data_IF_347608890937
#
_entry.id   IF_347608890937
#
_cell.length_a   1.000
_cell.length_b   1.000
_cell.length_c   1.000
_cell.angle_alpha   90.00
_cell.angle_beta   90.00
_cell.angle_gamma   90.00
#
_symmetry.space_group_name_H-M   'P 1'
#
loop_
_entity.id
_entity.type
_entity.pdbx_description
1 polymer ?
#
# COMPACT_ATOMS: atom_id res chain seq x y z
N UNK A 1 -64.94 25.53 -17.92
CA UNK A 1 -65.11 24.76 -16.88
C UNK A 1 -64.86 23.21 -16.17
N UNK A 2 -63.93 23.11 -15.14
CA UNK A 2 -63.74 21.74 -15.10
C UNK A 2 -63.28 21.21 -13.92
N UNK A 3 -64.32 20.10 -13.69
CA UNK A 3 -64.28 20.22 -12.38
C UNK A 3 -62.60 18.87 -11.95
N UNK A 4 -62.16 19.02 -10.63
CA UNK A 4 -61.24 18.59 -9.80
C UNK A 4 -61.50 16.57 -10.05
N UNK A 5 -60.30 16.06 -10.31
CA UNK A 5 -60.53 14.87 -10.95
C UNK A 5 -60.16 13.66 -9.46
N UNK A 6 -59.70 14.45 -8.30
CA UNK A 6 -59.28 13.82 -6.92
C UNK A 6 -60.67 14.16 -6.57
N UNK A 7 -60.75 15.87 -5.85
CA UNK A 7 -61.86 15.74 -5.03
C UNK A 7 -63.52 15.96 -5.54
N UNK A 8 -63.68 16.01 -6.85
CA UNK A 8 -64.83 16.01 -7.86
C UNK A 8 -65.34 17.87 -7.41
N UNK A 9 -64.45 18.47 -7.06
CA UNK A 9 -65.15 20.02 -6.84
C UNK A 9 -65.73 20.60 -8.39
N UNK A 10 -66.72 21.16 -8.35
CA UNK A 10 -67.27 21.59 -9.58
C UNK A 10 -67.03 22.96 -10.24
N UNK A 11 -66.64 23.65 -10.84
CA UNK A 11 -66.65 25.05 -11.50
C UNK A 11 -65.04 25.84 -11.34
N UNK A 12 -64.18 24.82 -11.47
CA UNK A 12 -63.10 25.54 -11.82
C UNK A 12 -62.55 25.91 -12.96
N UNK A 13 -62.10 27.54 -12.62
CA UNK A 13 -62.11 28.06 -13.80
C UNK A 13 -60.30 27.08 -14.52
N UNK A 14 -60.62 27.11 -15.54
CA UNK A 14 -59.55 26.60 -16.56
C UNK A 14 -58.18 26.64 -16.82
N UNK A 15 -58.09 28.51 -16.62
CA UNK A 15 -56.38 29.06 -16.32
C UNK A 15 -55.79 28.67 -14.57
N UNK A 16 -56.13 27.54 -13.91
CA UNK A 16 -56.25 27.41 -12.79
C UNK A 16 -55.25 25.84 -12.86
N UNK A 17 -53.78 26.10 -12.49
CA UNK A 17 -53.08 25.02 -12.08
C UNK A 17 -52.72 24.35 -11.24
N UNK A 18 -53.65 24.25 -10.05
CA UNK A 18 -53.93 23.53 -9.04
C UNK A 18 -55.35 23.71 -8.11
N UNK A 19 -55.83 22.84 -7.96
CA UNK A 19 -57.37 22.64 -7.05
C UNK A 19 -56.97 23.44 -5.60
N UNK A 20 -57.49 24.68 -5.19
CA UNK A 20 -57.36 25.16 -3.83
C UNK A 20 -58.00 23.93 -2.50
N UNK A 21 -59.25 23.05 -3.08
CA UNK A 21 -59.64 22.33 -2.20
C UNK A 21 -58.56 21.01 -1.66
N UNK A 22 -58.03 20.49 -2.69
CA UNK A 22 -57.38 19.42 -2.49
C UNK A 22 -55.39 19.39 -2.86
N UNK A 23 -55.03 20.54 -3.68
CA UNK A 23 -53.78 20.77 -4.35
C UNK A 23 -53.43 19.67 -5.08
N UNK A 24 -54.32 19.11 -6.01
CA UNK A 24 -53.80 18.38 -6.93
C UNK A 24 -53.55 19.58 -8.17
N UNK A 25 -52.26 19.29 -8.84
CA UNK A 25 -52.26 20.01 -10.00
C UNK A 25 -52.83 18.79 -11.69
N UNK A 26 -54.05 20.39 -11.69
CA UNK A 26 -54.85 19.81 -12.94
C UNK A 26 -53.86 20.29 -14.15
N UNK A 27 -52.64 20.66 -14.34
CA UNK A 27 -52.16 20.69 -15.78
C UNK A 27 -51.28 19.06 -16.21
N UNK A 28 -50.91 18.68 -14.96
CA UNK A 28 -50.64 17.15 -14.84
C UNK A 28 -51.51 15.94 -15.54
N UNK A 29 -52.56 16.76 -14.90
CA UNK A 29 -53.85 15.42 -15.03
C UNK A 29 -54.96 15.66 -16.48
N UNK A 30 -54.32 16.87 -17.11
CA UNK A 30 -54.81 17.63 -18.21
C UNK A 30 -53.68 17.08 -19.37
N UNK A 31 -52.42 16.86 -19.31
CA UNK A 31 -51.75 16.10 -19.96
C UNK A 31 -51.76 14.63 -20.20
N UNK A 32 -52.01 13.93 -18.72
CA UNK A 32 -52.64 12.89 -18.93
C UNK A 32 -53.81 12.47 -19.51
N UNK A 33 -54.98 13.39 -19.74
CA UNK A 33 -55.93 13.38 -20.45
C UNK A 33 -55.58 13.44 -21.88
N UNK A 34 -55.05 14.13 -22.30
CA UNK A 34 -54.21 13.68 -23.69
C UNK A 34 -53.60 13.14 -24.29
N UNK A 35 -52.72 12.36 -23.06
CA UNK A 35 -52.10 10.85 -23.46
C UNK A 35 -53.06 10.01 -23.44
N UNK A 36 -54.25 10.29 -23.01
CA UNK A 36 -55.54 9.47 -23.29
C UNK A 36 -56.07 9.08 -24.19
N UNK A 37 -55.35 7.94 -25.61
CA UNK A 37 -56.03 7.93 -26.68
C UNK A 37 -57.51 8.28 -27.13
N UNK A 38 -57.64 8.69 -27.82
CA UNK A 38 -59.10 8.87 -28.54
C UNK A 38 -59.79 8.34 -28.12
N UNK A 39 -61.24 7.96 -27.78
CA UNK A 39 -61.64 7.32 -27.07
C UNK A 39 -62.62 6.96 -28.18
N UNK A 40 -62.31 6.19 -29.29
CA UNK A 40 -62.97 6.26 -30.19
C UNK A 40 -64.28 5.31 -30.46
N UNK A 41 -65.46 5.88 -30.70
CA UNK A 41 -66.55 5.84 -30.80
C UNK A 41 -66.86 4.47 -32.02
N UNK A 42 -66.95 3.10 -31.23
CA UNK A 42 -67.56 2.55 -31.72
C UNK A 42 -67.81 1.73 -33.00
N UNK A 43 -67.35 0.47 -33.67
CA UNK A 43 -67.44 -0.48 -34.56
C UNK A 43 -66.96 -1.47 -33.80
N UNK A 44 -67.68 -2.73 -33.29
CA UNK A 44 -67.61 -4.17 -32.87
C UNK A 44 -66.77 -4.75 -34.34
N UNK A 45 -65.69 -5.42 -34.35
CA UNK A 45 -65.56 -6.86 -34.00
C UNK A 45 -64.18 -7.21 -33.63
N UNK A 46 -64.34 -8.34 -33.13
CA UNK A 46 -63.27 -9.75 -33.08
C UNK A 46 -61.80 -9.00 -34.36
N UNK A 47 -60.66 -8.78 -32.84
CA UNK A 47 -59.37 -9.67 -33.36
C UNK A 47 -58.39 -8.71 -33.22
N UNK A 48 -57.70 -9.01 -31.71
CA UNK A 48 -56.90 -8.78 -31.24
C UNK A 48 -56.29 -9.82 -29.91
N UNK A 49 -56.52 -11.20 -30.40
CA UNK A 49 -55.74 -12.07 -29.82
C UNK A 49 -54.81 -12.65 -30.47
N UNK A 50 -53.60 -11.83 -30.96
CA UNK A 50 -52.52 -12.55 -31.53
C UNK A 50 -50.99 -12.07 -31.66
N UNK A 51 -51.12 -11.01 -30.68
CA UNK A 51 -49.56 -10.51 -30.44
C UNK A 51 -49.00 -10.39 -29.32
N UNK A 52 -48.83 -11.22 -28.40
CA UNK A 52 -47.88 -11.38 -27.21
C UNK A 52 -46.66 -12.29 -27.53
N UNK A 53 -46.64 -13.09 -28.34
CA UNK A 53 -45.49 -13.99 -28.52
C UNK A 53 -44.82 -13.45 -29.59
N UNK A 54 -44.18 -12.69 -30.19
CA UNK A 54 -42.78 -12.66 -31.39
C UNK A 54 -41.94 -11.32 -30.30
N UNK A 55 -42.47 -10.81 -28.86
CA UNK A 55 -41.35 -10.20 -28.44
C UNK A 55 -40.70 -10.94 -27.58
N UNK A 56 -40.63 -11.99 -27.21
CA UNK A 56 -40.18 -12.61 -25.98
C UNK A 56 -39.39 -13.15 -26.81
N UNK A 57 -39.06 -14.25 -28.02
CA UNK A 57 -37.83 -14.77 -28.38
C UNK A 57 -36.42 -13.15 -28.57
N UNK A 58 -36.59 -12.26 -29.39
CA UNK A 58 -35.91 -11.09 -29.55
C UNK A 58 -34.99 -10.54 -27.66
N UNK A 59 -36.12 -10.39 -26.88
CA UNK A 59 -35.77 -9.69 -25.88
C UNK A 59 -34.95 -10.95 -24.64
N UNK A 60 -35.25 -12.54 -25.04
CA UNK A 60 -34.33 -13.34 -24.39
C UNK A 60 -32.81 -13.54 -24.95
N UNK A 61 -32.80 -12.98 -26.54
CA UNK A 61 -31.44 -12.92 -26.85
C UNK A 61 -30.65 -11.62 -26.42
N UNK A 62 -31.36 -10.93 -26.74
CA UNK A 62 -30.75 -9.17 -26.34
C UNK A 62 -30.57 -9.64 -24.39
N UNK A 63 -31.43 -10.29 -23.47
CA UNK A 63 -30.82 -10.44 -22.40
C UNK A 63 -29.22 -11.38 -22.30
N UNK A 64 -29.48 -12.16 -23.30
CA UNK A 64 -28.30 -12.74 -23.72
C UNK A 64 -26.95 -12.24 -24.12
N UNK A 65 -27.14 -11.77 -24.41
CA UNK A 65 -26.09 -10.85 -25.31
C UNK A 65 -25.83 -9.99 -24.22
N UNK A 66 -26.47 -9.21 -23.66
CA UNK A 66 -26.08 -8.37 -22.35
C UNK A 66 -24.90 -8.94 -21.34
N UNK A 67 -25.57 -9.99 -20.81
CA UNK A 67 -25.42 -11.10 -20.02
C UNK A 67 -23.51 -11.79 -20.57
N UNK A 68 -23.56 -11.27 -21.94
CA UNK A 68 -22.57 -12.35 -22.40
C UNK A 68 -21.42 -10.61 -22.43
N UNK A 69 -21.33 -9.66 -22.42
CA UNK A 69 -20.88 -8.42 -23.11
C UNK A 69 -20.34 -8.03 -21.22
N UNK A 70 -21.56 -8.58 -20.21
CA UNK A 70 -21.06 -7.90 -19.00
C UNK A 70 -19.96 -8.94 -18.71
N UNK A 71 -20.24 -10.57 -18.74
CA UNK A 71 -18.82 -11.29 -18.57
C UNK A 71 -17.53 -10.99 -19.23
N UNK A 72 -17.41 -10.80 -20.47
CA UNK A 72 -16.39 -10.55 -20.92
C UNK A 72 -15.67 -9.08 -20.30
N UNK A 73 -17.08 -8.18 -20.06
CA UNK A 73 -15.77 -6.97 -19.23
C UNK A 73 -15.79 -6.91 -17.87
N UNK A 74 -16.03 -8.27 -16.66
CA UNK A 74 -15.88 -8.89 -15.84
C UNK A 74 -14.21 -9.31 -15.70
N UNK A 75 -14.04 -10.49 -17.34
CA UNK A 75 -12.87 -10.76 -17.44
C UNK A 75 -11.81 -10.25 -17.41
N UNK A 76 -11.93 -8.65 -18.31
CA UNK A 76 -11.12 -7.93 -18.74
C UNK A 76 -10.80 -7.36 -17.78
N UNK A 77 -11.78 -6.39 -16.90
CA UNK A 77 -11.56 -5.80 -15.60
C UNK A 77 -10.98 -6.95 -14.94
N UNK A 78 -10.83 -8.23 -14.31
CA UNK A 78 -10.30 -8.83 -13.84
C UNK A 78 -8.30 -9.12 -14.17
N UNK A 79 -8.61 -9.47 -15.47
CA UNK A 79 -7.05 -9.70 -16.05
C UNK A 79 -6.31 -8.41 -15.58
N UNK A 80 -6.69 -7.20 -15.73
CA UNK A 80 -6.65 -5.73 -15.58
C UNK A 80 -6.14 -5.59 -14.17
N UNK A 81 -6.79 -5.96 -13.24
CA UNK A 81 -6.60 -5.71 -11.76
C UNK A 81 -5.44 -6.20 -11.60
N UNK A 82 -5.34 -8.30 -11.82
CA UNK A 82 -4.03 -9.08 -12.00
C UNK A 82 -3.14 -8.82 -12.45
N UNK A 83 -2.92 -7.58 -13.55
CA UNK A 83 -1.64 -7.19 -13.95
C UNK A 83 -1.17 -5.96 -12.76
N UNK A 84 -2.29 -5.40 -12.42
CA UNK A 84 -1.99 -4.27 -11.48
C UNK A 84 -1.33 -4.58 -10.39
N UNK A 85 -1.78 -5.93 -9.71
CA UNK A 85 -1.31 -6.82 -8.78
C UNK A 85 -0.08 -7.14 -8.62
N UNK A 86 0.16 -7.81 -9.93
CA UNK A 86 1.61 -8.21 -10.03
C UNK A 86 2.66 -7.19 -9.93
N UNK A 87 2.07 -5.86 -10.97
CA UNK A 87 3.28 -4.55 -10.88
C UNK A 87 3.68 -4.25 -9.37
N UNK A 88 2.66 -4.42 -8.41
CA UNK A 88 2.65 -3.88 -7.43
C UNK A 88 3.60 -4.90 -6.30
N UNK A 89 3.63 -6.13 -6.63
CA UNK A 89 4.20 -7.53 -5.97
C UNK A 89 5.53 -7.40 -6.01
N UNK A 90 5.89 -6.94 -7.58
CA UNK A 90 7.16 -6.87 -8.26
C UNK A 90 7.39 -5.88 -7.41
N UNK A 91 7.25 -4.49 -7.02
CA UNK A 91 8.02 -3.29 -6.25
C UNK A 91 7.96 -3.65 -5.36
N UNK A 92 7.02 -4.29 -4.21
CA UNK A 92 7.33 -4.84 -2.93
C UNK A 92 8.64 -5.48 -2.86
N UNK A 93 8.50 -6.59 -3.59
CA UNK A 93 9.66 -7.61 -3.46
C UNK A 93 11.02 -6.98 -3.80
N UNK A 94 11.16 -6.12 -4.42
CA UNK A 94 12.29 -5.15 -5.11
C UNK A 94 12.41 -4.48 -3.48
N UNK A 95 11.40 -3.67 -3.16
CA UNK A 95 11.98 -2.90 -1.65
C UNK A 95 12.42 -3.90 -0.52
N UNK A 96 11.91 -4.55 -0.53
CA UNK A 96 12.21 -6.13 0.85
C UNK A 96 13.55 -6.24 0.34
N UNK A 97 13.97 -6.74 -0.63
CA UNK A 97 15.07 -7.17 -1.46
C UNK A 97 16.30 -5.96 -0.86
N UNK A 98 15.76 -4.35 -0.95
CA UNK A 98 16.90 -3.71 -0.59
C UNK A 98 16.78 -3.76 0.59
N UNK A 99 15.86 -3.59 1.54
CA UNK A 99 15.63 -3.27 2.95
C UNK A 99 16.13 -4.75 3.81
N UNK A 100 16.33 -5.85 3.30
CA UNK A 100 16.89 -7.23 3.94
C UNK A 100 18.57 -6.80 3.28
N UNK A 101 18.98 -6.31 2.13
CA UNK A 101 20.39 -6.07 2.07
C UNK A 101 20.89 -4.74 2.75
N UNK A 102 19.84 -3.83 2.91
CA UNK A 102 20.64 -2.83 3.93
C UNK A 102 20.68 -3.50 5.15
N UNK A 103 19.87 -4.49 6.36
CA UNK A 103 20.16 -5.04 7.16
C UNK A 103 21.09 -5.75 7.38
N UNK A 104 21.34 -6.54 6.11
CA UNK A 104 22.53 -7.39 6.08
C UNK A 104 23.97 -6.60 6.19
N UNK A 105 24.01 -5.42 5.16
CA UNK A 105 25.18 -4.36 5.32
C UNK A 105 25.28 -4.28 6.87
N UNK A 106 23.94 -3.31 7.75
CA UNK A 106 24.53 -2.86 9.07
C UNK A 106 25.03 -4.07 9.69
N UNK A 107 24.49 -5.14 9.84
CA UNK A 107 25.25 -6.71 10.96
C UNK A 107 26.36 -6.45 10.37
N UNK A 108 27.34 -6.78 9.01
CA UNK A 108 28.25 -6.74 8.67
C UNK A 108 29.18 -5.68 9.21
N UNK A 109 28.93 -4.23 9.26
CA UNK A 109 29.60 -3.06 9.33
C UNK A 109 29.50 -3.58 10.80
N UNK A 110 28.64 -3.31 11.69
CA UNK A 110 28.80 -3.86 13.13
C UNK A 110 29.79 -5.02 13.52
N UNK A 111 29.75 -6.31 13.18
CA UNK A 111 31.28 -7.38 12.74
C UNK A 111 32.24 -6.50 12.49
N UNK A 112 32.33 -5.78 11.25
CA UNK A 112 33.79 -5.06 11.28
C UNK A 112 34.32 -4.25 12.06
N UNK A 113 33.18 -3.71 12.47
CA UNK A 113 33.70 -2.88 13.49
C UNK A 113 34.11 -3.38 14.93
N UNK A 114 33.53 -4.84 15.23
CA UNK A 114 33.86 -5.30 16.49
C UNK A 114 35.16 -6.30 16.11
N UNK A 115 35.55 -6.25 15.03
CA UNK A 115 36.83 -7.28 14.75
C UNK A 115 37.61 -6.43 14.54
N UNK A 116 38.02 -5.41 14.03
CA UNK A 116 38.57 -4.34 14.04
C UNK A 116 38.90 -3.57 15.75
N UNK A 117 38.01 -3.71 16.05
CA UNK A 117 38.62 -3.62 18.01
C UNK A 117 39.60 -4.68 18.45
N UNK A 118 38.94 -5.59 18.27
CA UNK A 118 39.99 -6.84 18.37
C UNK A 118 41.02 -6.69 18.23
N UNK A 119 41.53 -6.29 17.06
CA UNK A 119 42.72 -6.30 16.50
C UNK A 119 43.80 -5.03 16.90
N UNK A 120 42.96 -4.15 17.34
CA UNK A 120 43.65 -2.99 18.38
C UNK A 120 44.33 -3.38 19.35
N UNK A 121 42.84 -4.01 20.37
CA UNK A 121 43.03 -4.92 21.37
C UNK A 121 44.55 -5.70 21.46
N UNK A 122 44.34 -6.45 20.13
CA UNK A 122 45.95 -7.73 20.51
C UNK A 122 46.95 -6.45 19.77
N UNK A 123 47.17 -5.75 19.06
CA UNK A 123 48.22 -5.36 18.68
C UNK A 123 48.56 -4.20 20.08
N UNK A 124 48.24 -3.91 20.98
CA UNK A 124 48.27 -2.83 21.92
C UNK A 124 48.82 -4.24 22.78
N UNK A 125 48.20 -5.39 23.44
CA UNK A 125 48.77 -6.67 23.91
C UNK A 125 50.17 -6.88 23.54
N UNK A 126 50.14 -6.57 22.39
CA UNK A 126 51.70 -7.29 22.00
C UNK A 126 52.82 -6.25 21.82
N UNK A 127 52.49 -4.51 21.88
CA UNK A 127 53.65 -3.86 21.89
C UNK A 127 53.61 -3.90 23.52
N UNK A 128 52.28 -3.82 24.60
CA UNK A 128 52.74 -3.86 25.74
C UNK A 128 53.96 -4.78 26.48
N UNK A 129 53.57 -6.10 25.48
CA UNK A 129 54.68 -7.44 26.01
C UNK A 129 56.10 -6.91 25.41
N UNK A 130 55.89 -6.11 24.78
CA UNK A 130 57.50 -6.06 24.05
C UNK A 130 58.10 -4.80 24.56
N UNK A 131 57.46 -3.67 25.29
CA UNK A 131 58.13 -3.27 26.25
C UNK A 131 58.37 -4.17 27.48
N UNK A 132 57.56 -4.58 28.24
CA UNK A 132 58.04 -5.35 29.26
C UNK A 132 59.07 -6.46 28.90
N UNK A 133 58.99 -6.74 28.07
CA UNK A 133 60.73 -7.78 27.52
C UNK A 133 61.73 -6.98 27.83
N UNK A 134 61.78 -5.54 27.29
CA UNK A 134 62.57 -4.73 26.79
C UNK A 134 63.40 -4.46 28.40
N UNK A 135 62.30 -3.77 28.71
CA UNK A 135 62.28 -3.40 30.46
C UNK A 135 62.94 -4.72 31.93
N UNK A 136 62.20 -5.43 31.09
CA UNK A 136 63.27 -6.74 32.02
C UNK A 136 64.64 -6.98 31.31
N UNK A 137 65.01 -6.52 30.24
CA UNK A 137 66.39 -6.52 29.88
C UNK A 137 66.80 -5.64 30.44
N UNK A 138 67.01 -4.38 30.07
CA UNK A 138 67.36 -3.16 30.90
C UNK A 138 67.55 -3.26 32.61
N UNK A 139 66.75 -4.16 33.14
CA UNK A 139 67.13 -4.25 34.75
C UNK A 139 67.85 -5.11 35.01
N UNK A 140 67.83 -6.28 34.03
CA UNK A 140 69.00 -7.24 33.84
C UNK A 140 70.18 -6.49 33.34
N UNK A 141 70.47 -5.93 32.32
CA UNK A 141 71.97 -5.13 32.00
C UNK A 141 72.02 -3.92 33.14
N UNK A 142 71.16 -3.31 33.98
CA UNK A 142 72.00 -2.25 34.99
C UNK A 142 72.12 -2.91 36.14
N UNK A 143 72.02 -3.89 36.43
CA UNK A 143 72.22 -4.83 38.08
C UNK A 143 74.09 -5.19 37.57
N UNK A 144 73.70 -6.05 35.84
CA UNK A 144 74.77 -6.78 35.65
C UNK A 144 76.11 -5.50 36.07
N UNK A 145 75.97 -4.05 35.39
CA UNK A 145 76.88 -2.80 35.26
C UNK A 145 76.57 -2.61 36.96
N UNK A 146 76.08 -2.10 37.54
CA UNK A 146 76.20 -1.98 39.17
C UNK A 146 77.02 -2.83 39.59
N UNK A 147 76.90 -4.84 39.70
CA UNK A 147 77.94 -5.46 40.02
C UNK A 147 79.24 -5.10 39.80
N UNK A 148 79.45 -5.30 38.39
CA UNK A 148 80.30 -4.37 37.57
C UNK A 148 81.33 -3.39 38.26
N UNK A 149 80.59 -2.43 38.64
CA UNK A 149 81.19 -1.00 39.30
C UNK A 149 81.57 -1.68 40.72
N UNK A 150 80.65 -2.16 41.44
CA UNK A 150 80.83 -2.38 42.83
C UNK A 150 82.25 -3.33 42.89
N UNK A 151 82.62 -4.28 41.99
CA UNK A 151 83.62 -5.32 41.87
C UNK A 151 84.83 -3.91 41.32
N UNK A 152 85.29 -3.26 40.44
CA UNK A 152 85.94 -2.73 40.51
C UNK A 152 86.24 -1.43 41.26
N UNK A 153 85.15 -0.79 42.28
CA UNK A 153 85.54 0.05 43.48
C UNK A 153 86.01 -0.81 44.55
N UNK A 154 85.90 -1.89 45.03
CA UNK A 154 86.65 -2.87 45.77
C UNK A 154 87.85 -2.88 45.48
N UNK A 155 88.52 -3.28 44.03
CA UNK A 155 89.45 -3.78 43.36
C UNK A 155 90.57 -2.62 43.91
N UNK A 156 89.86 -1.25 43.93
CA UNK A 156 91.09 0.24 43.37
C UNK A 156 91.35 0.28 45.08
N UNK A 157 90.08 0.39 45.89
CA UNK A 157 89.91 0.16 47.32
C UNK A 157 91.58 -0.70 47.83
N UNK A 158 91.21 -1.70 47.28
CA UNK A 158 92.57 -3.04 47.50
C UNK A 158 93.79 -2.22 47.51
N UNK A 159 94.00 -1.53 46.43
CA UNK A 159 95.41 -0.90 46.09
C UNK A 159 96.39 0.05 46.38
N UNK A 160 95.25 0.78 47.05
CA UNK A 160 95.40 1.80 47.66
C UNK A 160 95.87 2.11 49.42
N UNK A 161 96.04 0.58 49.76
CA UNK A 161 96.56 0.51 50.79
C UNK A 161 98.06 0.27 50.78
N UNK A 162 98.55 1.06 51.14
CA UNK A 162 100.46 0.84 51.02
C UNK A 162 100.98 -0.20 52.34
#
# INVERSE_FOLDING_TARGET
MKDCPICKRPDLPETMEHCPQCGADLECFELLDTLREPKSIGWHTKHQKRERNAFSLKAEWFMLASLLVLLLGLVAIGNHLDMRIDQQAARLAEMEAIANHRKSSGEFARYVAAMEKRILELEEENFQKRIDTLEHQRTVVSRRIEAALATYRASDNSRSKP
#
